data_IF_940719312877
#
_entry.id   IF_940719312877
#
_cell.length_a   1.000
_cell.length_b   1.000
_cell.length_c   1.000
_cell.angle_alpha   90.00
_cell.angle_beta   90.00
_cell.angle_gamma   90.00
#
_symmetry.space_group_name_H-M   'P 1'
#
loop_
_entity.id
_entity.type
_entity.pdbx_description
1 polymer ?
#
# COMPACT_ATOMS: atom_id res chain seq x y z
N UNK A 1 6.57 21.70 -5.92
CA UNK A 1 5.97 20.67 -6.02
C UNK A 1 6.61 18.90 -6.34
N UNK A 2 8.59 19.46 -6.65
CA UNK A 2 8.91 18.02 -6.78
C UNK A 2 9.46 17.82 -5.86
N UNK A 3 10.08 18.49 -4.55
CA UNK A 3 10.34 17.99 -3.08
C UNK A 3 8.82 17.19 -2.29
N UNK A 4 7.88 17.62 -2.89
CA UNK A 4 6.99 17.03 -2.38
C UNK A 4 6.91 15.88 -3.00
N UNK A 5 6.64 15.34 -4.13
CA UNK A 5 6.70 14.61 -5.32
C UNK A 5 7.82 13.41 -4.96
N UNK A 6 8.98 14.07 -4.29
CA UNK A 6 10.23 12.99 -3.64
C UNK A 6 9.69 12.07 -2.54
N UNK A 7 9.26 13.59 -1.52
CA UNK A 7 8.89 12.96 -0.06
C UNK A 7 7.63 11.97 -0.01
N UNK A 8 6.91 12.37 -0.98
CA UNK A 8 5.35 11.60 -1.23
C UNK A 8 5.74 9.65 -1.75
N UNK A 9 7.13 9.97 -2.95
CA UNK A 9 7.26 8.68 -3.35
C UNK A 9 8.35 7.70 -2.38
N UNK A 10 9.52 8.46 -2.03
CA UNK A 10 10.20 7.27 -0.95
C UNK A 10 9.64 7.35 0.33
N UNK A 11 8.95 8.53 1.08
CA UNK A 11 8.35 8.54 2.26
C UNK A 11 7.25 6.90 2.17
N UNK A 12 6.64 7.13 0.67
CA UNK A 12 5.48 5.47 0.51
C UNK A 12 6.16 4.31 0.67
N UNK A 13 7.09 4.33 -0.12
CA UNK A 13 7.92 3.07 -0.27
C UNK A 13 8.49 2.72 0.95
N UNK A 14 9.75 3.45 1.78
CA UNK A 14 10.17 3.14 3.10
C UNK A 14 9.06 2.87 3.95
N UNK A 15 7.92 3.37 4.24
CA UNK A 15 7.10 3.06 4.73
C UNK A 15 6.69 1.50 4.96
N UNK A 16 6.19 1.19 3.28
CA UNK A 16 6.17 -0.18 3.19
C UNK A 16 7.07 -1.21 3.52
N UNK A 17 8.66 -0.88 3.30
CA UNK A 17 9.67 -1.68 3.68
C UNK A 17 9.69 -2.14 4.87
N UNK A 18 9.95 -0.39 5.94
CA UNK A 18 10.20 -1.01 6.91
C UNK A 18 9.27 -1.10 8.09
N UNK A 19 8.00 -0.39 7.68
CA UNK A 19 6.84 -0.68 8.62
C UNK A 19 6.21 -2.14 8.13
N UNK A 20 5.60 -2.08 7.02
CA UNK A 20 4.98 -3.32 6.99
C UNK A 20 5.80 -4.79 6.56
N UNK A 21 6.74 -5.16 5.34
CA UNK A 21 7.53 -5.41 5.26
C UNK A 21 8.61 -6.46 6.28
N UNK A 22 9.41 -5.26 6.80
CA UNK A 22 9.71 -5.29 8.37
C UNK A 22 9.31 -6.22 9.08
N UNK A 23 7.83 -5.71 9.97
CA UNK A 23 7.02 -6.50 10.35
C UNK A 23 6.61 -7.95 10.14
N UNK A 24 6.48 -7.91 8.71
CA UNK A 24 5.89 -9.62 8.54
C UNK A 24 7.56 -10.07 8.61
N UNK A 25 8.55 -9.76 8.07
CA UNK A 25 9.44 -10.52 8.57
C UNK A 25 10.49 -10.86 10.14
N UNK A 26 10.03 -10.21 10.89
CA UNK A 26 10.19 -10.46 12.39
C UNK A 26 8.99 -11.36 12.94
N UNK A 27 7.99 -11.15 12.43
CA UNK A 27 6.47 -12.13 12.89
C UNK A 27 6.88 -13.63 12.21
N UNK A 28 7.64 -13.65 10.92
CA UNK A 28 8.01 -14.69 10.26
C UNK A 28 8.96 -15.75 10.74
N UNK A 29 9.80 -15.13 11.37
CA UNK A 29 11.08 -15.06 12.19
C UNK A 29 10.94 -15.73 13.73
N UNK A 30 9.60 -15.47 14.13
CA UNK A 30 8.99 -16.01 15.21
C UNK A 30 7.76 -16.84 15.25
N UNK A 31 7.26 -16.71 14.23
CA UNK A 31 5.79 -18.02 14.08
C UNK A 31 5.60 -18.05 12.71
N UNK A 32 4.93 -19.61 13.09
CA UNK A 32 4.40 -20.13 11.62
C UNK A 32 3.00 -19.56 11.19
N UNK A 33 2.55 -18.61 11.67
CA UNK A 33 1.15 -18.27 11.18
C UNK A 33 1.10 -17.63 9.89
N UNK A 34 0.41 -17.40 9.63
CA UNK A 34 0.03 -16.95 8.00
C UNK A 34 0.10 -15.59 7.95
N UNK A 35 0.79 -15.38 6.92
CA UNK A 35 0.98 -13.73 6.76
C UNK A 35 0.60 -13.81 5.59
N UNK A 36 -0.15 -12.49 5.52
CA UNK A 36 -0.91 -11.97 4.12
C UNK A 36 -0.84 -10.42 3.71
N UNK A 37 0.30 -10.15 3.04
CA UNK A 37 0.31 -8.36 3.24
C UNK A 37 -0.46 -8.08 1.55
N UNK A 38 -1.13 -6.68 1.83
CA UNK A 38 -1.73 -5.91 0.85
C UNK A 38 -1.14 -4.35 0.86
N UNK A 39 -1.57 -4.07 -0.02
CA UNK A 39 -1.13 -2.80 -0.96
C UNK A 39 -2.21 -2.23 -1.44
N UNK A 40 -2.94 -0.87 -1.06
CA UNK A 40 -4.15 -0.03 -1.78
C UNK A 40 -3.31 0.83 -2.87
N UNK A 41 -3.34 0.47 -4.09
CA UNK A 41 -2.88 1.28 -5.14
C UNK A 41 -3.46 2.15 -5.57
N UNK A 42 -5.01 2.54 -5.29
CA UNK A 42 -6.21 3.19 -5.90
C UNK A 42 -5.07 5.08 -5.07
N UNK A 43 -5.55 5.82 -5.99
CA UNK A 43 -4.91 7.21 -5.76
C UNK A 43 -3.85 7.18 -6.21
N UNK A 44 -2.94 6.78 -6.20
CA UNK A 44 -1.58 6.24 -6.57
C UNK A 44 -1.25 7.07 -8.07
N UNK A 45 -0.01 7.18 -8.48
CA UNK A 45 0.48 7.47 -9.88
C UNK A 45 0.12 5.85 -10.65
N UNK A 46 0.60 5.54 -10.41
CA UNK A 46 0.10 3.98 -11.18
C UNK A 46 -1.10 3.44 -10.71
N UNK A 47 -2.14 3.80 -10.03
CA UNK A 47 -3.95 3.85 -10.13
C UNK A 47 -4.27 4.24 -11.46
N UNK A 48 -5.21 3.44 -12.03
CA UNK A 48 -6.46 3.83 -13.02
C UNK A 48 -6.97 5.36 -12.20
N UNK A 49 -6.73 5.43 -11.30
CA UNK A 49 -7.72 6.50 -10.44
C UNK A 49 -6.81 7.08 -10.12
N UNK A 50 -6.36 8.40 -10.36
CA UNK A 50 -5.57 9.23 -9.62
C UNK A 50 -6.24 9.76 -9.06
N UNK A 51 -5.73 10.50 -7.62
CA UNK A 51 -5.97 11.58 -6.43
C UNK A 51 -4.75 12.16 -6.42
N UNK A 52 -5.15 13.44 -7.15
CA UNK A 52 -3.72 14.93 -7.22
C UNK A 52 -3.10 15.47 -5.96
N UNK A 53 -2.08 15.64 -5.85
CA UNK A 53 -1.16 15.79 -4.84
C UNK A 53 -0.89 14.62 -3.58
N UNK A 54 -2.14 13.63 -3.56
CA UNK A 54 -2.34 13.05 -2.54
C UNK A 54 -1.83 11.61 -2.69
N UNK A 55 -1.84 11.50 -3.90
CA UNK A 55 -2.15 9.86 -4.41
C UNK A 55 -2.97 8.84 -3.32
N UNK A 56 -1.99 7.38 -3.46
CA UNK A 56 -2.88 6.39 -2.07
C UNK A 56 -1.90 6.91 -0.88
N UNK A 57 -2.43 7.46 -0.04
CA UNK A 57 -2.71 8.05 0.70
C UNK A 57 -2.50 6.99 2.25
N UNK A 58 -2.08 7.57 3.81
CA UNK A 58 -2.38 6.29 4.72
C UNK A 58 -3.65 6.97 5.42
N UNK A 59 -4.60 5.55 5.38
CA UNK A 59 -6.24 5.89 6.04
C UNK A 59 -7.07 5.42 5.16
N UNK A 60 -6.24 5.55 3.65
CA UNK A 60 -7.16 5.49 2.76
C UNK A 60 -8.41 4.05 2.32
N UNK A 61 -8.09 3.35 3.47
CA UNK A 61 -8.57 1.88 3.63
C UNK A 61 -9.83 2.33 4.67
N UNK A 62 -9.73 3.23 5.65
CA UNK A 62 -10.59 3.71 6.46
C UNK A 62 -12.33 3.89 6.39
N UNK A 63 -12.51 4.61 4.92
CA UNK A 63 -14.13 4.68 4.68
C UNK A 63 -14.33 3.45 3.84
N UNK A 64 -13.43 2.44 3.21
CA UNK A 64 -13.71 0.99 2.88
C UNK A 64 -14.26 0.09 3.75
N UNK A 65 -13.93 0.71 5.60
CA UNK A 65 -14.18 -0.61 6.47
C UNK A 65 -15.28 0.25 7.29
N UNK A 66 -15.61 1.69 7.54
CA UNK A 66 -17.20 2.02 7.83
C UNK A 66 -17.67 3.24 6.53
N UNK A 67 -19.13 2.55 6.66
CA UNK A 67 -19.56 4.11 6.06
C UNK A 67 -20.12 5.28 6.53
N UNK A 68 -19.58 5.44 7.82
CA UNK A 68 -19.88 6.92 8.44
C UNK A 68 -18.58 7.45 8.71
N UNK A 69 -17.35 7.72 8.00
CA UNK A 69 -16.67 8.33 8.37
C UNK A 69 -16.05 9.17 7.47
N UNK A 70 -16.24 10.75 8.26
CA UNK A 70 -16.17 12.02 7.63
C UNK A 70 -15.15 12.67 7.06
N UNK A 71 -14.01 12.20 7.65
CA UNK A 71 -12.70 12.48 7.58
C UNK A 71 -12.13 12.76 5.96
N UNK A 72 -12.97 12.09 5.19
CA UNK A 72 -12.30 11.85 3.76
C UNK A 72 -13.02 12.63 2.64
N UNK A 73 -13.85 13.92 3.54
CA UNK A 73 -15.12 14.90 1.94
C UNK A 73 -14.11 15.19 1.21
N UNK A 74 -12.91 15.37 1.59
CA UNK A 74 -11.93 15.97 0.48
C UNK A 74 -11.42 15.39 -0.51
N UNK A 75 -11.69 14.00 -0.21
CA UNK A 75 -11.19 13.38 -1.43
C UNK A 75 -12.90 12.45 -2.04
N UNK A 76 -13.22 12.48 -3.68
CA UNK A 76 -14.18 11.21 -4.04
C UNK A 76 -14.44 10.21 -3.85
N UNK A 77 -14.58 9.74 -2.64
CA UNK A 77 -14.25 8.20 -2.76
C UNK A 77 -15.61 7.12 -2.92
N UNK A 78 -16.73 8.07 -3.58
CA UNK A 78 -18.04 7.55 -3.73
C UNK A 78 -18.38 6.73 -5.01
N UNK A 79 -16.92 6.80 -5.96
CA UNK A 79 -16.98 6.43 -6.86
C UNK A 79 -17.25 4.55 -6.94
N UNK A 80 -18.00 4.42 -8.03
CA UNK A 80 -18.52 3.21 -7.94
C UNK A 80 -17.29 2.05 -7.98
N UNK A 81 -16.26 2.24 -8.68
CA UNK A 81 -15.12 1.25 -8.73
C UNK A 81 -14.33 1.45 -7.26
N UNK A 82 -14.35 2.25 -6.41
CA UNK A 82 -13.85 2.77 -5.43
C UNK A 82 -14.50 1.35 -4.50
N UNK A 83 -15.87 1.52 -4.60
CA UNK A 83 -17.14 0.57 -3.77
C UNK A 83 -16.91 -0.80 -3.86
N UNK A 84 -16.82 -1.11 -5.31
CA UNK A 84 -16.59 -2.55 -5.20
C UNK A 84 -15.00 -2.96 -5.01
N UNK A 85 -13.55 -2.29 -5.15
CA UNK A 85 -12.93 -2.64 -4.08
C UNK A 85 -12.99 -2.44 -2.69
N UNK A 86 -13.78 -1.67 -1.96
CA UNK A 86 -14.23 -1.52 -0.48
C UNK A 86 -15.00 -3.23 -0.35
N UNK A 87 -15.66 -3.23 -0.90
CA UNK A 87 -16.52 -4.99 -1.08
C UNK A 87 -15.86 -5.70 -1.07
N UNK A 88 -14.86 -6.21 -2.33
CA UNK A 88 -13.41 -7.31 -2.24
C UNK A 88 -12.72 -7.06 -0.90
N UNK A 89 -12.52 -5.97 -0.43
CA UNK A 89 -11.43 -6.07 0.72
C UNK A 89 -12.18 -6.38 2.26
N UNK A 90 -13.76 -5.97 2.26
CA UNK A 90 -14.50 -6.19 3.26
C UNK A 90 -14.51 -7.84 3.01
N UNK A 91 -14.60 -8.41 2.21
CA UNK A 91 -14.85 -9.81 2.14
C UNK A 91 -13.95 -10.63 1.95
N UNK A 92 -12.36 -10.10 2.03
CA UNK A 92 -11.37 -10.89 2.34
C UNK A 92 -11.11 -10.55 3.81
N UNK A 93 -11.16 -9.45 4.59
CA UNK A 93 -11.32 -9.14 5.97
C UNK A 93 -12.18 -10.48 6.76
N UNK A 94 -13.25 -10.35 6.36
CA UNK A 94 -14.64 -10.96 6.87
C UNK A 94 -13.80 -12.62 6.54
N UNK A 95 -13.74 -13.23 5.70
CA UNK A 95 -12.99 -14.35 5.63
C UNK A 95 -12.06 -15.00 6.42
N UNK A 96 -10.77 -13.80 6.94
CA UNK A 96 -9.74 -13.68 7.51
C UNK A 96 -9.58 -13.51 8.56
N UNK A 97 -10.92 -13.18 9.19
CA UNK A 97 -11.32 -13.48 10.60
C UNK A 97 -12.18 -14.38 11.27
N UNK A 98 -12.53 -14.91 9.78
CA UNK A 98 -13.64 -15.99 10.08
C UNK A 98 -12.82 -17.14 10.34
N UNK A 99 -11.76 -17.56 10.04
CA UNK A 99 -11.04 -18.96 9.34
C UNK A 99 -9.64 -18.80 9.63
N UNK A 100 -9.33 -17.73 9.42
CA UNK A 100 -7.59 -17.42 9.18
C UNK A 100 -6.83 -17.37 7.34
N UNK A 101 -7.51 -17.40 6.50
CA UNK A 101 -7.80 -17.49 5.46
C UNK A 101 -8.77 -16.14 4.72
N UNK A 102 -7.93 -15.27 4.28
CA UNK A 102 -8.41 -14.01 3.61
C UNK A 102 -9.36 -14.84 2.51
N UNK A 103 -9.07 -16.04 1.55
CA UNK A 103 -9.73 -16.39 0.72
C UNK A 103 -11.18 -17.23 0.95
N UNK A 104 -10.93 -18.01 1.79
CA UNK A 104 -12.10 -18.72 2.61
C UNK A 104 -12.63 -19.89 1.71
N UNK A 105 -14.10 -20.19 1.51
CA UNK A 105 -14.64 -21.39 0.56
C UNK A 105 -14.57 -20.58 -1.00
N UNK A 106 -14.65 -19.17 -0.87
CA UNK A 106 -15.67 -18.63 -2.53
C UNK A 106 -15.07 -17.21 -2.28
N UNK A 107 -14.54 -16.42 -3.41
CA UNK A 107 -13.72 -15.18 -3.54
C UNK A 107 -15.38 -14.66 -4.48
N UNK A 108 -15.17 -13.50 -4.04
CA UNK A 108 -16.17 -12.73 -5.05
C UNK A 108 -15.61 -12.53 -6.30
N UNK A 109 -16.51 -12.34 -7.27
CA UNK A 109 -16.50 -12.34 -9.01
C UNK A 109 -15.26 -11.42 -9.13
N UNK A 110 -14.22 -11.34 -9.66
CA UNK A 110 -13.53 -10.53 -9.99
C UNK A 110 -12.02 -10.35 -9.16
N UNK A 111 -12.32 -11.43 -7.70
CA UNK A 111 -11.51 -11.15 -7.04
C UNK A 111 -9.83 -11.96 -7.43
N UNK A 112 -8.50 -11.59 -7.03
CA UNK A 112 -7.59 -12.48 -7.16
C UNK A 112 -7.45 -13.28 -5.78
N UNK A 113 -6.91 -14.44 -6.17
CA UNK A 113 -6.47 -14.83 -4.77
C UNK A 113 -5.60 -14.28 -4.03
N UNK A 114 -5.54 -13.72 -2.39
CA UNK A 114 -4.90 -13.32 -1.89
C UNK A 114 -3.33 -14.62 -1.43
N UNK A 115 -2.26 -14.30 -2.16
CA UNK A 115 -1.33 -15.51 -1.97
C UNK A 115 -0.52 -15.54 -0.44
N UNK A 116 -0.27 -16.03 -0.08
CA UNK A 116 0.96 -16.18 1.90
C UNK A 116 1.76 -15.91 1.50
N UNK A 117 2.52 -14.64 2.06
CA UNK A 117 3.98 -14.18 2.55
C UNK A 117 4.61 -14.79 2.73
N UNK A 118 5.72 -15.14 2.49
CA UNK A 118 6.84 -15.28 3.21
C UNK A 118 8.16 -14.77 2.86
N UNK A 119 9.13 -14.68 2.99
CA UNK A 119 10.53 -14.09 3.08
C UNK A 119 11.22 -15.03 1.65
N UNK A 120 10.86 -15.88 1.42
CA UNK A 120 11.29 -16.74 0.07
C UNK A 120 10.29 -16.24 -1.31
N UNK A 121 9.12 -16.17 -0.95
CA UNK A 121 8.27 -15.58 -1.99
C UNK A 121 7.16 -14.24 -1.44
N UNK A 122 7.61 -13.45 -1.63
CA UNK A 122 7.10 -12.00 -1.17
C UNK A 122 6.31 -11.50 -1.62
N UNK A 123 4.59 -11.77 -1.94
CA UNK A 123 3.66 -12.51 -2.63
C UNK A 123 2.98 -11.01 -1.79
N UNK A 124 2.19 -9.67 -2.44
CA UNK A 124 1.48 -8.64 -2.22
C UNK A 124 0.14 -9.05 -3.07
N UNK A 125 -0.62 -8.58 -1.74
CA UNK A 125 -1.90 -8.13 -3.12
C UNK A 125 -2.11 -6.84 -3.13
N UNK A 126 -2.55 -6.34 -4.42
CA UNK A 126 -2.83 -4.81 -4.62
C UNK A 126 -3.91 -4.95 -4.61
N UNK A 127 -4.62 -4.05 -4.24
CA UNK A 127 -6.42 -3.44 -4.65
C UNK A 127 -6.27 -1.71 -5.30
N UNK A 128 -7.04 -1.88 -5.88
CA UNK A 128 -6.98 -0.46 -7.53
C UNK A 128 -8.57 -0.78 -7.62
N UNK A 129 -8.59 0.52 -8.55
CA UNK A 129 -10.17 0.47 -9.14
C UNK A 129 -9.98 1.42 -10.01
N UNK A 130 -10.72 1.00 -11.22
CA UNK A 130 -10.81 2.26 -12.32
C UNK A 130 -12.17 3.12 -11.77
N UNK A 131 -13.09 3.31 -13.13
CA UNK A 131 -13.92 4.29 -12.54
C UNK A 131 -15.49 3.23 -11.97
N UNK A 132 -15.59 2.01 -12.58
CA UNK A 132 -16.50 1.35 -12.37
C UNK A 132 -15.94 0.27 -11.88
N UNK A 133 -15.26 -0.40 -11.89
CA UNK A 133 -14.72 -1.84 -11.34
C UNK A 133 -13.45 -1.89 -10.27
N UNK A 134 -13.29 -2.79 -9.42
CA UNK A 134 -12.22 -2.92 -8.79
C UNK A 134 -11.26 -3.95 -9.74
N UNK A 135 -9.89 -4.11 -9.17
CA UNK A 135 -8.73 -4.08 -9.80
C UNK A 135 -8.16 -4.86 -8.66
N UNK A 136 -7.59 -6.30 -8.54
CA UNK A 136 -6.96 -7.32 -8.01
C UNK A 136 -5.92 -7.48 -8.41
N UNK A 137 -5.13 -7.84 -7.97
CA UNK A 137 -3.63 -8.55 -8.60
C UNK A 137 -2.63 -8.79 -7.62
N UNK A 138 -2.24 -10.35 -7.75
CA UNK A 138 -0.91 -10.72 -7.16
C UNK A 138 0.57 -9.89 -7.76
N UNK A 139 1.11 -8.81 -7.05
CA UNK A 139 3.08 -8.82 -7.12
C UNK A 139 3.76 -9.13 -6.27
N UNK A 140 4.95 -9.23 -6.67
CA UNK A 140 5.96 -9.54 -5.75
C UNK A 140 6.50 -8.16 -5.05
N UNK A 141 7.06 -8.14 -3.87
CA UNK A 141 7.48 -7.20 -3.24
C UNK A 141 9.29 -7.14 -3.28
N UNK A 142 9.69 -6.52 -4.59
CA UNK A 142 10.74 -6.58 -4.71
C UNK A 142 11.86 -5.43 -4.21
N UNK A 143 11.36 -4.39 -3.82
CA UNK A 143 11.91 -3.37 -2.60
C UNK A 143 12.52 -3.83 -1.58
N UNK A 144 13.59 -3.50 -1.69
CA UNK A 144 14.34 -3.46 -0.07
C UNK A 144 14.66 -2.46 0.38
N UNK A 145 15.36 -2.24 1.72
CA UNK A 145 15.72 -1.00 2.52
C UNK A 145 16.83 -0.44 1.45
N UNK A 146 18.27 -0.97 0.80
CA UNK A 146 19.32 -1.36 0.08
C UNK A 146 18.85 -0.58 -1.24
N UNK A 147 17.98 -1.03 -1.56
CA UNK A 147 17.18 -0.65 -3.31
C UNK A 147 16.78 0.51 -2.96
N UNK A 148 15.81 1.08 -1.85
CA UNK A 148 15.50 2.24 -1.83
C UNK A 148 16.46 3.56 -1.71
N UNK A 149 16.81 3.22 -1.17
CA UNK A 149 17.89 4.21 -0.31
C UNK A 149 19.07 4.25 -1.34
N UNK A 150 19.60 3.71 -2.17
CA UNK A 150 20.46 3.35 -3.82
C UNK A 150 19.48 4.21 -4.36
N UNK A 151 18.40 3.91 -4.88
CA UNK A 151 17.71 5.05 -5.28
C UNK A 151 17.28 6.22 -5.18
N UNK A 152 16.84 6.44 -3.94
CA UNK A 152 17.01 7.65 -3.44
C UNK A 152 18.02 8.40 -3.72
N UNK A 153 19.17 7.73 -3.12
CA UNK A 153 20.77 9.05 -3.42
C UNK A 153 20.81 8.79 -5.15
N UNK A 154 20.28 7.86 -5.97
CA UNK A 154 20.23 8.10 -7.30
C UNK A 154 19.46 8.74 -7.84
N UNK A 155 18.31 9.22 -7.19
CA UNK A 155 17.35 10.75 -7.99
C UNK A 155 17.74 11.87 -8.15
N UNK A 156 17.11 11.92 -9.45
CA UNK A 156 18.28 13.79 -9.89
C UNK A 156 16.70 14.66 -10.01
N UNK A 157 15.26 14.02 -9.58
CA UNK A 157 14.78 15.29 -9.62
C UNK A 157 14.87 16.30 -8.73
N UNK A 158 15.86 16.13 -8.04
CA UNK A 158 15.68 17.45 -6.83
C UNK A 158 17.30 17.70 -6.96
N UNK A 159 18.04 18.98 -7.05
CA UNK A 159 19.29 19.41 -6.85
C UNK A 159 19.99 18.93 -5.94
N UNK A 160 21.12 18.52 -5.58
CA UNK A 160 21.73 17.50 -4.47
C UNK A 160 21.46 18.29 -3.07
N UNK A 161 21.22 19.67 -2.74
CA UNK A 161 20.92 20.14 -1.44
C UNK A 161 19.39 20.66 -1.25
N UNK A 162 18.56 20.39 -2.13
CA UNK A 162 17.68 20.37 -1.60
C UNK A 162 16.93 18.73 -1.32
N UNK A 163 17.52 18.15 -2.22
CA UNK A 163 16.94 16.12 -2.17
C UNK A 163 17.99 16.07 -0.17
N UNK A 164 18.71 16.58 -0.46
CA UNK A 164 19.35 16.76 1.30
C UNK A 164 18.52 16.97 2.14
N UNK A 165 18.26 18.45 1.92
CA UNK A 165 16.77 19.15 2.93
C UNK A 165 15.65 18.12 3.29
N UNK A 166 15.48 17.53 2.00
CA UNK A 166 13.86 16.53 2.09
C UNK A 166 14.55 15.56 3.46
N UNK A 167 15.73 14.66 2.69
CA UNK A 167 15.73 13.16 3.40
C UNK A 167 15.98 13.54 5.11
N UNK A 168 16.65 14.80 5.42
CA UNK A 168 17.09 14.75 6.90
C UNK A 168 15.81 15.57 7.68
N UNK A 169 15.27 16.26 7.39
CA UNK A 169 14.20 17.27 7.82
C UNK A 169 12.76 16.41 7.91
N UNK A 170 12.27 15.51 6.73
CA UNK A 170 11.28 14.55 6.02
C UNK A 170 11.06 13.33 6.64
N UNK A 171 12.50 12.74 5.77
CA UNK A 171 12.72 11.50 5.96
C UNK A 171 13.21 10.40 7.00
N UNK A 172 14.45 11.47 7.35
CA UNK A 172 15.46 10.14 8.66
C UNK A 172 14.68 10.75 9.59
N UNK A 173 15.11 9.97 10.94
CA UNK A 173 14.58 9.83 11.92
C UNK A 173 13.12 9.27 12.05
N UNK A 174 12.39 8.93 10.74
CA UNK A 174 10.96 8.44 10.83
C UNK A 174 11.14 7.53 10.35
N UNK A 175 11.89 6.82 9.44
CA UNK A 175 11.76 5.51 8.31
C UNK A 175 13.55 4.99 9.02
N UNK A 176 14.50 5.88 8.81
CA UNK A 176 16.40 5.23 9.27
C UNK A 176 17.01 6.37 9.95
N UNK A 177 17.81 5.83 10.51
CA UNK A 177 18.93 7.39 11.09
C UNK A 177 19.82 7.87 10.41
#
# INVERSE_FOLDING_TARGET
EAAKQFAATYGSALCRVFSTRGSAEVIAARSDAPLYLGQIEYGSSASKTQIPLLGSFQGIALPMLSDSNPYFGWADLSGAGYQAMAEQLRAYLKNFITSGDPNGKKLLSGSTRWQRWTPDSPALLVLDADADHAITRCAAQTETKESLLTAMEADSTLSPALKQAVIENVLKGRFFD
#
